data_IF_713582270131
#
_entry.id   IF_713582270131
#
_cell.length_a   1.000
_cell.length_b   1.000
_cell.length_c   1.000
_cell.angle_alpha   90.00
_cell.angle_beta   90.00
_cell.angle_gamma   90.00
#
_symmetry.space_group_name_H-M   'P 1'
#
loop_
_entity.id
_entity.type
_entity.pdbx_description
1 polymer ?
#
# COMPACT_ATOMS: atom_id res chain seq x y z
N UNK A 1 28.77 3.27 -21.39
CA UNK A 1 28.89 4.00 -19.79
C UNK A 1 27.53 4.17 -19.14
N UNK A 2 27.40 3.66 -17.61
CA UNK A 2 25.78 4.06 -17.17
C UNK A 2 26.48 4.93 -16.43
N UNK A 3 25.15 5.74 -16.29
CA UNK A 3 25.60 7.36 -15.15
C UNK A 3 25.42 6.97 -13.77
N UNK A 4 26.56 7.72 -13.09
CA UNK A 4 27.20 7.58 -11.86
C UNK A 4 26.87 8.33 -10.79
N UNK A 5 26.16 8.23 -10.03
CA UNK A 5 25.77 9.14 -8.96
C UNK A 5 27.59 10.13 -8.37
N UNK A 6 27.76 11.06 -8.66
CA UNK A 6 28.52 12.20 -8.29
C UNK A 6 29.06 11.58 -6.73
N UNK A 7 28.28 12.13 -6.02
CA UNK A 7 28.63 12.45 -4.67
C UNK A 7 26.81 11.29 -3.86
N UNK A 8 27.48 11.10 -2.63
CA UNK A 8 26.45 10.51 -1.66
C UNK A 8 25.51 11.79 -1.49
N UNK A 9 24.22 11.11 -1.32
CA UNK A 9 22.82 12.09 -0.71
C UNK A 9 23.17 12.62 0.79
N UNK A 10 22.84 13.91 1.19
CA UNK A 10 22.74 14.06 3.14
C UNK A 10 22.14 13.08 3.28
N UNK A 11 21.96 13.23 4.53
CA UNK A 11 20.59 12.22 5.31
C UNK A 11 19.53 12.70 5.13
N UNK A 12 19.33 14.47 5.51
CA UNK A 12 18.60 14.69 5.25
C UNK A 12 17.67 14.60 4.22
N UNK A 13 18.33 14.87 2.59
CA UNK A 13 18.06 14.40 1.10
C UNK A 13 16.97 12.87 1.20
N UNK A 14 17.86 11.97 1.82
CA UNK A 14 17.37 10.75 1.94
C UNK A 14 16.42 10.38 2.89
N UNK A 15 15.95 11.40 3.74
CA UNK A 15 15.46 10.76 5.08
C UNK A 15 14.09 11.85 4.25
N UNK A 16 13.85 12.92 3.37
CA UNK A 16 12.99 13.56 2.76
C UNK A 16 12.07 12.72 1.58
N UNK A 17 13.24 12.04 0.55
CA UNK A 17 13.24 10.94 -0.46
C UNK A 17 12.00 9.70 0.20
N UNK A 18 12.70 9.14 1.25
CA UNK A 18 12.11 7.94 1.73
C UNK A 18 10.55 8.76 2.47
N UNK A 19 10.51 9.48 3.53
CA UNK A 19 9.16 9.87 3.84
C UNK A 19 8.24 10.52 2.73
N UNK A 20 8.73 10.49 1.38
CA UNK A 20 7.51 10.79 0.38
C UNK A 20 6.60 9.16 0.14
N UNK A 21 7.81 7.92 0.69
CA UNK A 21 7.22 6.65 -0.14
C UNK A 21 6.06 6.32 1.36
N UNK A 22 5.05 7.01 1.84
CA UNK A 22 4.01 6.52 2.79
C UNK A 22 3.26 5.59 2.17
N UNK A 23 2.56 4.85 2.50
CA UNK A 23 2.14 3.59 2.51
C UNK A 23 1.03 3.99 2.84
N UNK A 24 -0.73 3.70 2.24
CA UNK A 24 -1.99 4.02 2.31
C UNK A 24 -2.19 3.07 2.93
N UNK A 25 -3.24 2.81 3.84
CA UNK A 25 -4.38 1.79 4.58
C UNK A 25 -5.24 1.61 3.91
N UNK A 26 -4.86 -0.11 3.11
CA UNK A 26 -6.05 -0.48 2.25
C UNK A 26 -7.59 -0.04 2.72
N UNK A 27 -8.73 0.25 1.94
CA UNK A 27 -10.03 0.52 2.01
C UNK A 27 -10.67 -1.00 2.03
N UNK A 28 -11.30 -1.14 3.40
CA UNK A 28 -12.17 -2.58 4.22
C UNK A 28 -13.44 -2.22 4.17
N UNK A 29 -13.83 -2.77 4.10
CA UNK A 29 -15.88 -2.86 3.70
C UNK A 29 -16.00 -4.00 4.05
N UNK A 30 -17.21 -3.65 5.09
CA UNK A 30 -18.26 -5.01 5.60
C UNK A 30 -18.67 -6.12 4.33
N UNK A 31 -18.24 -7.22 4.88
CA UNK A 31 -19.20 -8.52 4.06
C UNK A 31 -21.02 -8.28 4.32
N UNK A 32 -21.65 -8.31 3.34
CA UNK A 32 -23.18 -8.87 4.00
C UNK A 32 -23.66 -10.04 3.98
N UNK A 33 -22.68 -11.02 3.40
CA UNK A 33 -22.87 -12.13 4.24
C UNK A 33 -22.46 -12.79 5.35
N UNK A 34 -21.10 -12.17 5.80
CA UNK A 34 -20.54 -13.14 7.01
C UNK A 34 -20.15 -11.26 7.94
N UNK A 35 -20.63 -10.50 7.43
CA UNK A 35 -20.18 -9.15 8.36
C UNK A 35 -18.61 -8.96 8.74
N UNK A 36 -17.70 -9.60 8.12
CA UNK A 36 -16.09 -9.33 8.16
C UNK A 36 -15.84 -8.56 7.53
N UNK A 37 -14.53 -8.07 7.73
CA UNK A 37 -14.12 -6.47 6.93
C UNK A 37 -13.62 -7.63 5.65
N UNK A 38 -13.87 -7.08 4.14
CA UNK A 38 -13.55 -7.55 3.32
C UNK A 38 -12.77 -6.64 2.26
N UNK A 39 -11.51 -6.74 1.42
CA UNK A 39 -11.09 -6.02 0.59
C UNK A 39 -12.17 -5.28 -0.21
N UNK A 40 -12.23 -3.79 -1.00
CA UNK A 40 -13.38 -3.44 -1.74
C UNK A 40 -13.32 -4.02 -3.22
N UNK A 41 -14.32 -4.32 -3.93
CA UNK A 41 -13.94 -5.14 -5.59
C UNK A 41 -13.76 -6.43 -5.31
N UNK A 42 -13.79 -7.25 -4.31
CA UNK A 42 -13.11 -8.47 -4.31
C UNK A 42 -14.06 -8.92 -3.60
N UNK A 43 -13.77 -10.79 -3.85
CA UNK A 43 -14.52 -12.17 -3.47
C UNK A 43 -14.18 -12.12 -1.44
N UNK A 44 -15.14 -12.42 -0.48
CA UNK A 44 -15.11 -12.14 0.43
C UNK A 44 -13.96 -13.60 1.06
N UNK A 45 -12.43 -13.64 1.07
CA UNK A 45 -11.85 -14.43 1.63
C UNK A 45 -12.69 -15.87 2.63
N UNK A 46 -13.72 -15.11 3.62
CA UNK A 46 -14.37 -16.17 4.37
C UNK A 46 -15.30 -16.60 4.09
N UNK A 47 -16.24 -16.54 2.91
CA UNK A 47 -17.23 -16.78 2.84
C UNK A 47 -17.44 -16.96 0.64
N UNK A 48 -16.74 -16.35 0.66
CA UNK A 48 -16.78 -17.03 -1.22
C UNK A 48 -17.89 -15.84 -1.94
N UNK A 49 -18.65 -15.33 -1.24
CA UNK A 49 -19.30 -14.50 -1.64
C UNK A 49 -18.92 -13.03 -2.45
N UNK A 50 -19.25 -13.33 -3.69
CA UNK A 50 -18.83 -11.67 -4.44
C UNK A 50 -20.10 -10.99 -4.79
N UNK A 51 -20.88 -10.24 -3.76
CA UNK A 51 -21.81 -9.50 -4.41
C UNK A 51 -21.71 -7.85 -3.87
#
# INVERSE_FOLDING_TARGET
MTPLPKKKHTKSRSGKRSGAKKGRLPTLTRCPSCKKLKPSHRACPHCGAYK
#
